data_IF_298769367087
#
_entry.id   IF_298769367087
#
_cell.length_a   1.000
_cell.length_b   1.000
_cell.length_c   1.000
_cell.angle_alpha   90.00
_cell.angle_beta   90.00
_cell.angle_gamma   90.00
#
_symmetry.space_group_name_H-M   'P 1'
#
loop_
_entity.id
_entity.type
_entity.pdbx_description
1 polymer ?
#
# COMPACT_ATOMS: atom_id res chain seq x y z
N UNK A 1 0.99 -34.20 3.53
CA UNK A 1 2.06 -32.49 2.98
C UNK A 1 0.79 -31.41 2.59
N UNK A 2 0.49 -30.77 3.56
CA UNK A 2 -0.41 -29.93 3.55
C UNK A 2 0.07 -28.68 2.47
N UNK A 3 -1.46 -28.61 1.02
CA UNK A 3 -1.11 -28.30 0.08
C UNK A 3 -0.98 -26.44 0.24
N UNK A 4 0.08 -26.24 -0.19
CA UNK A 4 0.27 -24.79 -0.64
C UNK A 4 -0.42 -23.59 -0.15
N UNK A 5 -0.96 -23.08 0.70
CA UNK A 5 -1.08 -21.95 1.55
C UNK A 5 -0.17 -20.81 1.15
N UNK A 6 0.09 -20.28 -0.46
CA UNK A 6 0.95 -19.32 -0.65
C UNK A 6 0.87 -17.80 0.23
N UNK A 7 0.99 -17.49 0.71
CA UNK A 7 0.64 -15.93 1.71
C UNK A 7 0.43 -15.19 0.36
N UNK A 8 -1.31 -14.58 0.58
CA UNK A 8 -1.67 -13.86 -0.02
C UNK A 8 -1.74 -12.47 0.76
N UNK A 9 -1.66 -11.14 0.29
CA UNK A 9 -1.59 -9.95 0.74
C UNK A 9 -2.75 -9.40 -0.50
N UNK A 10 -3.57 -7.92 0.46
CA UNK A 10 -4.49 -7.15 -0.14
C UNK A 10 -3.64 -5.94 -0.78
N UNK A 11 -3.93 -5.54 -1.64
CA UNK A 11 -3.27 -4.06 -2.31
C UNK A 11 -4.13 -2.66 -1.63
N UNK A 12 -3.09 -2.11 -1.33
CA UNK A 12 -3.91 -0.80 -0.44
C UNK A 12 -4.50 0.25 -1.40
N UNK A 13 -4.38 0.02 -2.79
CA UNK A 13 -5.18 0.86 -3.34
C UNK A 13 -6.50 -0.13 -4.05
N UNK A 14 -6.51 -1.07 -5.08
CA UNK A 14 -7.71 -1.80 -5.59
C UNK A 14 -8.40 -2.49 -4.56
N UNK A 15 -7.66 -3.01 -3.61
CA UNK A 15 -8.45 -3.59 -2.45
C UNK A 15 -8.57 -5.44 -2.81
N UNK A 16 -8.08 -5.75 -3.51
CA UNK A 16 -8.15 -7.18 -4.15
C UNK A 16 -6.75 -7.73 -3.74
N UNK A 17 -7.00 -8.90 -3.21
CA UNK A 17 -6.15 -9.99 -2.50
C UNK A 17 -5.35 -10.66 -3.63
N UNK A 18 -4.00 -11.19 -3.63
CA UNK A 18 -3.66 -11.57 -4.53
C UNK A 18 -2.10 -12.43 -3.75
N UNK A 19 -1.60 -13.55 -4.15
CA UNK A 19 -0.93 -14.14 -4.13
C UNK A 19 1.10 -13.16 -3.79
N UNK A 20 1.79 -13.13 -2.70
CA UNK A 20 2.77 -12.29 -2.36
C UNK A 20 3.81 -12.31 -4.14
N UNK A 21 4.18 -13.02 -4.45
CA UNK A 21 4.74 -12.98 -5.81
C UNK A 21 4.17 -11.91 -6.70
N UNK A 22 2.94 -11.95 -6.62
CA UNK A 22 2.23 -10.82 -7.72
C UNK A 22 2.55 -9.75 -7.45
N UNK A 23 2.80 -9.24 -6.35
CA UNK A 23 2.47 -8.35 -5.37
C UNK A 23 3.77 -7.59 -4.75
N UNK A 24 4.20 -6.19 -4.68
CA UNK A 24 5.52 -5.20 -4.58
C UNK A 24 5.00 -4.34 -3.49
N UNK A 25 5.74 -3.85 -2.36
CA UNK A 25 5.94 -2.99 -1.56
C UNK A 25 6.49 -1.48 -2.39
N UNK A 26 5.76 -0.95 -1.79
CA UNK A 26 6.02 0.50 -2.32
C UNK A 26 5.48 1.72 -1.00
N UNK A 27 6.14 2.38 -1.16
CA UNK A 27 6.30 3.78 0.40
C UNK A 27 5.40 5.03 -0.54
N UNK A 28 4.01 5.35 0.05
CA UNK A 28 3.65 6.83 -0.22
C UNK A 28 3.84 7.38 0.79
N UNK A 29 4.30 8.84 0.05
CA UNK A 29 4.18 9.98 0.92
C UNK A 29 2.93 10.87 0.90
N UNK A 30 2.26 11.06 2.09
CA UNK A 30 0.88 11.83 2.64
C UNK A 30 1.07 13.43 3.49
N UNK A 31 0.04 14.47 3.24
CA UNK A 31 0.17 14.92 4.33
C UNK A 31 -1.27 14.38 5.09
N UNK A 32 -1.04 14.49 6.41
CA UNK A 32 -1.94 13.89 7.08
C UNK A 32 -1.32 14.73 8.81
N UNK A 33 -2.25 14.20 9.55
CA UNK A 33 -2.11 14.75 11.22
C UNK A 33 -1.01 13.57 11.74
N UNK A 34 -0.15 14.40 12.01
CA UNK A 34 0.58 13.46 13.23
C UNK A 34 -0.04 13.07 14.72
N UNK A 35 0.31 11.79 14.66
CA UNK A 35 -0.66 10.81 15.18
C UNK A 35 -0.10 11.30 17.25
N UNK A 36 1.36 11.84 17.19
CA UNK A 36 1.61 12.04 18.40
C UNK A 36 1.44 13.84 18.85
N UNK A 37 1.50 14.85 17.64
CA UNK A 37 1.56 16.16 17.76
C UNK A 37 0.07 17.18 17.77
N UNK A 38 -0.65 16.09 16.94
CA UNK A 38 -1.51 16.79 16.25
C UNK A 38 -1.36 17.50 14.94
N UNK A 39 -0.38 18.13 14.90
CA UNK A 39 0.20 18.93 13.70
C UNK A 39 0.00 18.33 12.47
N UNK A 40 -0.25 19.04 11.14
CA UNK A 40 0.00 18.39 9.93
C UNK A 40 1.87 18.52 9.71
N UNK A 41 1.56 17.39 8.84
CA UNK A 41 3.36 16.56 9.06
C UNK A 41 2.69 15.86 7.65
N UNK A 42 4.06 15.55 7.10
CA UNK A 42 3.90 14.90 6.12
C UNK A 42 4.76 13.18 6.47
N UNK A 43 3.77 12.77 6.15
CA UNK A 43 3.66 11.22 7.05
C UNK A 43 4.14 10.45 5.64
N UNK A 44 4.77 9.03 5.78
CA UNK A 44 4.61 7.95 4.88
C UNK A 44 4.30 6.69 5.46
N UNK A 45 3.69 5.62 4.45
CA UNK A 45 3.10 4.58 4.85
C UNK A 45 3.78 3.40 3.99
N UNK A 46 4.51 2.39 4.01
CA UNK A 46 4.28 1.65 3.26
C UNK A 46 3.60 0.58 3.19
N UNK A 47 2.65 -0.09 1.87
CA UNK A 47 2.05 -1.00 2.03
C UNK A 47 2.34 -1.73 0.52
N UNK A 48 1.26 -2.40 0.43
CA UNK A 48 1.59 -4.05 -1.04
C UNK A 48 0.92 -3.60 -1.91
N UNK A 49 0.83 -3.77 -3.02
CA UNK A 49 0.24 -2.78 -4.24
C UNK A 49 0.75 -4.05 -5.84
N UNK A 50 -0.57 -4.59 -6.38
CA UNK A 50 -0.35 -5.35 -7.07
C UNK A 50 1.24 -5.07 -8.20
N UNK A 51 2.02 -5.96 -8.70
CA UNK A 51 3.40 -6.00 -9.09
C UNK A 51 2.82 -5.54 -10.94
N UNK A 52 1.83 -5.35 -11.41
CA UNK A 52 1.25 -5.26 -12.56
C UNK A 52 0.69 -4.09 -12.75
N UNK A 53 -0.02 -3.29 -12.21
CA UNK A 53 -0.41 -2.22 -12.13
C UNK A 53 0.35 -1.09 -11.31
N UNK A 54 -0.44 0.08 -11.85
CA UNK A 54 0.53 1.04 -11.23
C UNK A 54 -0.16 1.55 -9.91
N UNK A 55 -0.85 0.64 -8.77
CA UNK A 55 -1.90 0.76 -7.77
C UNK A 55 -1.27 1.84 -6.75
N UNK A 56 0.36 1.38 -6.84
CA UNK A 56 1.03 2.57 -6.13
C UNK A 56 1.16 4.10 -5.95
N UNK A 57 1.39 4.07 -7.26
CA UNK A 57 1.45 5.75 -7.48
C UNK A 57 0.19 6.34 -7.90
N UNK A 58 -0.61 5.22 -7.57
CA UNK A 58 -2.55 5.81 -8.65
C UNK A 58 -2.79 6.33 -6.85
N UNK A 59 -2.09 5.37 -5.98
CA UNK A 59 -2.57 5.51 -4.36
C UNK A 59 -1.45 6.97 -3.94
N UNK A 60 -0.34 7.03 -4.36
CA UNK A 60 0.41 8.41 -4.04
C UNK A 60 -0.47 9.61 -4.60
N UNK A 61 -1.02 9.29 -6.22
CA UNK A 61 -1.96 10.75 -6.85
C UNK A 61 -3.21 11.20 -5.91
N UNK A 62 -3.78 9.85 -5.51
CA UNK A 62 -5.13 10.29 -4.67
C UNK A 62 -4.58 10.87 -2.93
N UNK A 63 -3.39 11.03 -2.70
CA UNK A 63 -3.05 11.85 -1.65
C UNK A 63 -2.57 13.20 -1.50
N UNK A 64 -2.12 13.15 -3.12
CA UNK A 64 -1.88 14.64 -3.95
C UNK A 64 -3.34 15.95 -3.47
N UNK A 65 -3.75 15.17 -4.33
CA UNK A 65 -4.77 15.91 -5.22
C UNK A 65 -5.66 15.86 -3.56
#
# INVERSE_FOLDING_TARGET
MDMDNEPTEKCGFCRKERPRNEMRQHEIIYRGTHPRTGRTAVLRKTNWYCKDTFCGGKDQMGHEG
#
